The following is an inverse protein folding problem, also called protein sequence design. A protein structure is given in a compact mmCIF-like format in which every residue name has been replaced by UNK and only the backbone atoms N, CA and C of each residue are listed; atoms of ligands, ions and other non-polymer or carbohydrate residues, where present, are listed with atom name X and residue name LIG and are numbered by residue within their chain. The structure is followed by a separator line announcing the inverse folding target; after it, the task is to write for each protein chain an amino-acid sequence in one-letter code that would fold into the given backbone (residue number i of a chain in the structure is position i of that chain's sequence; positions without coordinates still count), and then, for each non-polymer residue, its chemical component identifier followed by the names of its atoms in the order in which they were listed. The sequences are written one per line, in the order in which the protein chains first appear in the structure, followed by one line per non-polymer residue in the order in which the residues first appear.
data_IF_526166969275
#
_entry.id   IF_526166969275
#
_cell.length_a   1.000
_cell.length_b   1.000
_cell.length_c   1.000
_cell.angle_alpha   90.00
_cell.angle_beta   90.00
_cell.angle_gamma   90.00
#
_symmetry.space_group_name_H-M   'P 1'
#
loop_
_entity.id
_entity.type
_entity.pdbx_description
1 polymer ?
#
# COMPACT_ATOMS: atom_id res chain seq x y z
N UNK A 1 17.41 -6.35 -3.82
CA UNK A 1 16.74 -5.76 -2.73
C UNK A 1 17.62 -4.38 -2.78
N UNK A 2 16.74 -3.07 -3.06
CA UNK A 2 17.01 -2.11 -3.17
C UNK A 2 17.42 -1.64 -1.65
N UNK A 3 18.27 -0.78 -2.05
CA UNK A 3 18.87 0.19 -0.35
C UNK A 3 18.62 1.53 -0.42
N UNK A 4 16.83 1.73 0.39
CA UNK A 4 16.18 3.27 0.70
C UNK A 4 16.52 3.62 1.63
N UNK A 5 17.87 3.38 2.46
CA UNK A 5 18.51 3.67 3.54
C UNK A 5 19.26 5.34 3.64
N UNK A 6 19.46 5.58 2.21
CA UNK A 6 19.92 7.07 1.72
C UNK A 6 18.38 7.99 1.81
N UNK A 7 17.19 7.20 1.66
CA UNK A 7 16.22 8.59 2.10
C UNK A 7 16.11 8.66 3.36
N UNK A 8 16.64 9.79 3.70
CA UNK A 8 16.09 10.51 4.99
C UNK A 8 16.00 9.59 6.47
N UNK A 9 17.42 9.85 7.03
CA UNK A 9 17.85 8.81 7.96
C UNK A 9 16.53 9.07 8.92
N UNK A 10 15.68 10.48 9.46
CA UNK A 10 14.91 10.53 10.37
C UNK A 10 14.02 11.80 10.67
N UNK A 11 12.88 11.96 10.12
CA UNK A 11 12.31 12.70 10.74
C UNK A 11 12.05 13.20 12.00
N UNK A 12 11.52 12.30 12.88
CA UNK A 12 11.07 12.56 14.10
C UNK A 12 11.91 11.55 14.97
N UNK A 13 12.04 11.96 16.25
CA UNK A 13 13.12 11.02 17.08
C UNK A 13 11.90 10.17 17.90
N UNK A 14 11.79 9.25 17.74
CA UNK A 14 10.83 8.54 18.47
C UNK A 14 11.83 7.76 19.67
N UNK A 15 12.25 8.41 20.95
CA UNK A 15 13.34 7.95 22.19
C UNK A 15 13.29 6.34 22.34
N UNK A 16 11.55 6.17 22.35
CA UNK A 16 10.89 5.13 23.11
C UNK A 16 11.29 3.47 21.74
N UNK A 17 11.22 4.07 20.38
CA UNK A 17 10.86 3.46 19.15
C UNK A 17 12.38 3.02 18.68
N UNK A 18 12.34 1.76 18.47
CA UNK A 18 13.35 1.27 17.42
C UNK A 18 13.77 1.43 16.39
N UNK A 19 13.65 2.58 15.73
CA UNK A 19 13.66 3.12 14.50
C UNK A 19 14.89 2.83 13.44
N UNK A 20 15.89 2.23 13.76
CA UNK A 20 16.52 1.14 13.12
C UNK A 20 16.09 0.36 12.89
N UNK A 21 15.33 -0.81 13.67
CA UNK A 21 14.89 -1.62 13.17
C UNK A 21 13.37 -1.31 12.18
N UNK A 22 13.18 -0.24 11.89
CA UNK A 22 12.13 0.36 10.39
C UNK A 22 13.32 0.45 9.35
N UNK A 23 14.02 0.91 9.62
CA UNK A 23 14.99 1.00 8.17
C UNK A 23 15.43 -0.13 8.01
N UNK A 24 15.80 -1.81 8.85
CA UNK A 24 16.66 -2.90 8.41
C UNK A 24 15.24 -3.61 7.65
N UNK A 25 14.30 -3.21 8.22
CA UNK A 25 13.06 -4.19 7.87
C UNK A 25 12.31 -3.40 6.80
N UNK A 26 12.61 -3.38 5.18
CA UNK A 26 12.76 -3.08 3.69
C UNK A 26 11.42 -4.05 3.54
N UNK A 27 11.03 -5.46 4.02
CA UNK A 27 10.32 -6.20 3.75
C UNK A 27 8.90 -6.10 3.72
N UNK A 28 8.46 -4.80 4.49
CA UNK A 28 6.67 -4.52 3.96
C UNK A 28 6.80 -3.09 3.56
N UNK A 29 5.44 -2.93 3.08
CA UNK A 29 5.22 -1.82 2.20
C UNK A 29 4.98 -0.15 3.03
N UNK A 30 4.54 -0.84 4.45
CA UNK A 30 3.91 -0.18 4.96
C UNK A 30 4.82 -0.46 6.92
N UNK A 31 5.03 0.80 7.97
CA UNK A 31 5.53 0.74 8.96
C UNK A 31 4.75 1.89 9.48
N UNK A 32 3.78 1.78 10.81
CA UNK A 32 3.58 2.27 11.81
C UNK A 32 4.58 2.71 12.42
N UNK A 33 5.20 3.90 12.71
CA UNK A 33 6.18 4.12 13.57
C UNK A 33 6.11 5.04 14.75
N UNK A 34 4.56 5.14 15.02
CA UNK A 34 4.49 6.15 16.42
C UNK A 34 3.41 6.96 16.92
N UNK A 35 3.60 7.96 17.48
CA UNK A 35 2.63 8.39 18.38
C UNK A 35 1.58 9.24 17.65
N UNK A 36 0.72 9.33 16.94
CA UNK A 36 -0.12 9.62 16.30
C UNK A 36 -1.03 11.17 16.13
N UNK A 37 -1.10 11.17 18.04
CA UNK A 37 -1.47 12.75 18.20
C UNK A 37 -0.49 13.59 18.30
N UNK A 38 0.73 13.19 17.61
CA UNK A 38 1.80 14.35 17.76
C UNK A 38 2.00 14.88 16.06
N UNK A 39 1.62 13.88 15.10
CA UNK A 39 1.28 14.54 13.60
C UNK A 39 0.21 15.18 13.39
N UNK A 40 1.00 16.55 12.97
CA UNK A 40 0.23 17.16 11.80
C UNK A 40 -0.09 16.59 10.74
N UNK A 41 -1.34 16.91 10.42
CA UNK A 41 -2.18 16.11 8.83
C UNK A 41 -1.49 16.02 7.97
N UNK A 42 -0.69 17.14 7.58
CA UNK A 42 0.49 17.14 6.33
C UNK A 42 1.90 16.65 6.75
N UNK A 43 2.05 16.02 7.96
CA UNK A 43 3.16 15.90 8.11
C UNK A 43 3.27 14.41 8.54
N UNK A 44 2.74 13.54 8.16
CA UNK A 44 2.53 12.02 8.42
C UNK A 44 3.58 10.94 7.44
N UNK A 45 3.98 10.20 8.56
CA UNK A 45 4.92 9.32 8.32
C UNK A 45 4.84 8.83 6.79
N UNK A 46 3.74 8.32 6.76
CA UNK A 46 3.66 8.11 4.94
C UNK A 46 1.98 8.36 4.63
N UNK A 47 1.54 8.34 3.44
CA UNK A 47 0.25 8.15 3.12
C UNK A 47 -0.20 7.47 1.84
N UNK A 48 -1.56 6.93 2.55
CA UNK A 48 -2.23 6.82 1.30
C UNK A 48 -2.72 7.12 0.25
N UNK A 49 -2.50 7.26 -0.55
CA UNK A 49 -2.61 8.12 -1.97
C UNK A 49 -3.57 7.60 -2.87
N UNK A 50 -4.62 7.88 -3.31
CA UNK A 50 -5.27 8.04 -4.71
C UNK A 50 -5.08 9.46 -5.41
N UNK A 51 -4.96 8.17 -7.39
CA UNK A 51 -4.53 8.83 -8.45
C UNK A 51 -5.67 9.28 -8.70
N UNK A 52 -7.29 8.76 -8.45
CA UNK A 52 -7.80 9.14 -9.13
C UNK A 52 -9.36 7.68 -8.46
N UNK A 53 -10.45 7.78 -9.09
CA UNK A 53 -11.31 6.47 -8.45
C UNK A 53 -11.59 5.86 -9.41
N UNK A 54 -10.92 5.94 -10.89
CA UNK A 54 -11.13 4.82 -11.66
C UNK A 54 -10.53 3.26 -11.72
N UNK A 55 -10.99 1.98 -11.81
CA UNK A 55 -10.75 1.08 -11.63
C UNK A 55 -11.78 -0.09 -12.49
N UNK A 56 -10.91 -1.28 -13.23
CA UNK A 56 -11.34 -2.09 -13.98
C UNK A 56 -12.11 -3.68 -13.09
N UNK A 57 -11.52 -3.21 -12.13
CA UNK A 57 -12.15 -4.27 -11.38
C UNK A 57 -13.39 -4.74 -11.10
N UNK A 58 -14.22 -3.92 -10.70
CA UNK A 58 -15.49 -4.02 -10.07
C UNK A 58 -16.23 -4.70 -9.48
N UNK A 59 -15.20 -5.08 -8.11
CA UNK A 59 -15.73 -5.55 -7.03
C UNK A 59 -16.58 -5.66 -6.39
N UNK A 60 -17.68 -6.27 -6.43
CA UNK A 60 -18.76 -6.34 -5.48
C UNK A 60 -18.65 -5.80 -4.16
N UNK A 61 -17.35 -6.12 -3.45
CA UNK A 61 -17.02 -5.56 -1.99
C UNK A 61 -16.20 -4.18 -1.81
N UNK A 62 -16.24 -3.53 -3.04
CA UNK A 62 -15.33 -2.36 -3.25
C UNK A 62 -15.67 -1.34 -2.10
N UNK A 63 -14.94 -0.86 -1.00
CA UNK A 63 -15.50 0.09 -0.09
C UNK A 63 -15.10 1.55 -0.15
N UNK A 64 -14.70 1.85 -1.70
CA UNK A 64 -14.67 3.05 -2.17
C UNK A 64 -15.48 3.31 -3.51
N UNK A 65 -16.48 2.10 -3.99
CA UNK A 65 -17.17 2.10 -5.10
C UNK A 65 -16.69 2.58 -6.55
N UNK A 66 -15.29 2.49 -6.37
CA UNK A 66 -14.46 2.82 -7.83
C UNK A 66 -15.56 1.69 -9.08
N UNK A 67 -15.00 2.49 -9.95
CA UNK A 67 -15.66 2.23 -11.07
C UNK A 67 -14.80 2.20 -12.42
N UNK A 68 -14.84 1.65 -13.45
CA UNK A 68 -14.24 1.66 -14.91
C UNK A 68 -14.31 3.53 -15.18
N UNK A 69 -15.78 3.56 -15.21
CA UNK A 69 -16.37 5.23 -15.43
C UNK A 69 -15.48 6.32 -14.25
N UNK A 70 -14.79 5.50 -13.29
CA UNK A 70 -14.09 6.75 -12.33
C UNK A 70 -13.16 7.38 -13.57
N UNK A 71 -12.20 8.71 -12.62
CA UNK A 71 -11.85 9.67 -12.86
C UNK A 71 -10.65 9.23 -12.47
N UNK A 72 -9.26 9.78 -13.57
CA UNK A 72 -7.96 10.18 -13.03
C UNK A 72 -7.76 11.22 -12.65
N UNK A 73 -6.82 11.38 -11.61
CA UNK A 73 -7.02 13.08 -11.42
C UNK A 73 -5.45 13.37 -12.22
N UNK A 74 -6.14 14.96 -12.83
CA UNK A 74 -4.93 15.28 -13.73
C UNK A 74 -3.28 16.05 -12.88
N UNK A 75 -2.34 16.37 -13.67
CA UNK A 75 -1.33 16.58 -13.39
C UNK A 75 -1.01 16.32 -11.89
N UNK A 76 -0.99 14.93 -11.56
CA UNK A 76 -0.59 14.54 -10.12
C UNK A 76 1.21 14.41 -9.94
N UNK A 77 2.16 14.50 -10.94
CA UNK A 77 3.14 14.79 -10.72
C UNK A 77 3.84 16.05 -10.19
N UNK A 78 3.25 17.29 -11.34
CA UNK A 78 3.59 18.37 -10.80
C UNK A 78 2.94 19.10 -9.66
N UNK A 79 1.59 17.98 -9.02
CA UNK A 79 1.12 18.40 -8.03
C UNK A 79 1.82 17.88 -6.53
N UNK A 80 2.36 16.73 -6.76
CA UNK A 80 3.62 16.29 -5.62
C UNK A 80 4.27 17.08 -5.87
N UNK A 81 5.43 17.25 -6.80
CA UNK A 81 6.61 18.06 -6.80
C UNK A 81 6.50 19.30 -5.90
N UNK A 82 5.29 20.11 -6.37
CA UNK A 82 4.95 21.59 -5.53
C UNK A 82 4.24 21.08 -4.42
N UNK A 83 3.97 20.31 -3.61
CA UNK A 83 3.11 20.00 -2.70
C UNK A 83 5.08 19.69 -1.99
N UNK A 84 6.05 18.50 -2.40
CA UNK A 84 6.90 18.01 -1.81
C UNK A 84 7.86 19.40 -1.12
N UNK A 85 7.78 20.43 -2.49
CA UNK A 85 8.97 21.33 -2.37
C UNK A 85 8.63 21.98 -0.95
N UNK A 86 7.59 22.32 -0.38
CA UNK A 86 7.33 22.73 0.80
C UNK A 86 7.99 22.54 2.10
N UNK A 87 8.57 21.15 1.77
CA UNK A 87 9.15 20.12 2.84
C UNK A 87 10.83 20.97 3.22
N UNK A 88 10.97 20.91 4.30
CA UNK A 88 12.44 20.93 4.63
C UNK A 88 13.11 19.83 4.73
N UNK A 89 14.68 19.78 3.32
CA UNK A 89 15.16 18.87 3.22
C UNK A 89 16.87 19.58 3.25
N UNK A 90 17.44 18.47 4.02
CA UNK A 90 19.04 18.82 4.20
C UNK A 90 19.87 17.47 3.86
N UNK A 91 21.24 17.48 3.21
CA UNK A 91 21.91 16.61 2.81
C UNK A 91 22.98 16.64 3.40
N UNK A 92 23.53 15.95 4.53
CA UNK A 92 24.79 16.11 4.98
C UNK A 92 25.84 15.51 3.75
N UNK A 93 27.08 16.34 3.50
CA UNK A 93 27.90 16.25 2.21
C UNK A 93 28.59 15.03 2.73
N UNK A 94 29.11 14.64 3.92
CA UNK A 94 30.08 14.09 4.00
C UNK A 94 29.36 12.19 4.48
N UNK A 95 28.10 12.54 4.45
CA UNK A 95 27.95 11.05 4.88
C UNK A 95 26.69 10.97 3.63
N UNK A 96 26.44 11.85 2.79
CA UNK A 96 25.00 11.36 2.51
C UNK A 96 23.79 11.08 2.73
N UNK A 97 23.58 11.63 4.19
CA UNK A 97 22.70 11.36 4.84
C UNK A 97 21.56 12.38 4.46
N UNK A 98 20.19 12.03 4.04
CA UNK A 98 19.09 13.54 3.82
C UNK A 98 17.94 13.63 5.28
N UNK A 99 18.36 14.46 5.55
CA UNK A 99 17.34 15.02 7.22
C UNK A 99 16.35 15.50 6.31
N UNK A 100 15.21 14.99 6.24
CA UNK A 100 14.08 16.01 5.89
C UNK A 100 12.38 15.84 6.83
N UNK A 101 11.47 16.83 6.66
CA UNK A 101 10.30 16.28 7.04
C UNK A 101 9.17 15.51 5.93
N UNK A 102 9.43 15.55 4.91
CA UNK A 102 8.83 14.61 3.78
C UNK A 102 8.28 12.89 4.55
N UNK A 103 7.14 12.62 4.29
CA UNK A 103 6.86 11.57 4.52
C UNK A 103 8.11 10.45 3.50
N UNK A 104 8.33 8.94 4.47
CA UNK A 104 9.48 8.39 4.41
C UNK A 104 8.62 7.17 2.82
N UNK A 105 7.76 6.92 3.36
CA UNK A 105 7.16 6.48 2.11
C UNK A 105 5.38 6.23 1.51
N UNK A 106 5.05 6.14 0.53
CA UNK A 106 3.35 5.96 -0.08
C UNK A 106 3.05 5.14 -0.20
N UNK A 107 1.22 4.65 0.02
CA UNK A 107 0.63 3.58 -0.27
C UNK A 107 -0.02 4.11 -1.80
N UNK A 108 0.20 3.68 -2.51
CA UNK A 108 -0.75 4.21 -3.57
C UNK A 108 -1.76 3.33 -3.97
N UNK A 109 -3.22 4.07 -4.43
CA UNK A 109 -4.18 2.87 -4.43
C UNK A 109 -5.41 2.65 -3.28
N UNK A 110 -5.31 4.03 -2.35
CA UNK A 110 -6.07 4.26 -1.57
C UNK A 110 -7.94 3.86 -2.10
N UNK A 111 -7.52 4.49 -3.60
CA UNK A 111 -8.73 4.72 -4.36
C UNK A 111 -8.67 3.77 -5.63
N UNK A 112 -9.27 3.20 -6.44
CA UNK A 112 -9.35 3.00 -7.74
C UNK A 112 -8.27 2.20 -8.27
N UNK A 113 -7.60 1.60 -9.36
CA UNK A 113 -7.01 1.01 -9.61
C UNK A 113 -5.65 1.74 -10.27
N UNK A 114 -3.89 1.89 -9.62
CA UNK A 114 -3.61 3.14 -9.86
C UNK A 114 -2.81 2.27 -11.35
N UNK A 115 -2.32 0.98 -11.58
CA UNK A 115 -1.93 0.67 -13.28
C UNK A 115 -3.19 1.34 -14.57
N UNK A 116 -4.49 1.64 -14.06
CA UNK A 116 -5.20 2.22 -14.89
C UNK A 116 -4.86 3.92 -15.31
N UNK A 117 -3.87 4.80 -14.27
CA UNK A 117 -4.10 6.00 -14.19
C UNK A 117 -2.03 6.19 -15.00
N UNK A 118 -2.79 7.07 -16.55
CA UNK A 118 -2.59 7.29 -17.47
C UNK A 118 -0.37 7.47 -17.43
N UNK A 119 -0.74 8.67 -16.24
CA UNK A 119 0.63 8.82 -15.50
C UNK A 119 1.84 7.90 -14.64
N UNK A 120 0.97 6.76 -13.99
CA UNK A 120 1.65 6.23 -13.03
C UNK A 120 3.08 5.89 -13.11
N UNK A 121 3.88 5.07 -14.23
CA UNK A 121 5.11 5.18 -14.28
C UNK A 121 5.98 6.77 -13.85
N UNK A 122 5.89 7.83 -14.60
CA UNK A 122 6.32 9.11 -14.25
C UNK A 122 6.04 9.71 -12.79
N UNK A 123 4.53 8.97 -12.76
CA UNK A 123 4.91 9.44 -11.16
C UNK A 123 5.14 8.55 -9.88
N UNK A 124 5.69 7.22 -10.27
CA UNK A 124 6.82 6.14 -9.24
C UNK A 124 7.75 6.95 -9.14
N UNK A 125 8.41 7.67 -10.71
CA UNK A 125 9.77 8.45 -11.09
C UNK A 125 9.99 9.33 -10.07
N UNK A 126 9.02 10.25 -9.75
CA UNK A 126 8.87 11.86 -9.61
C UNK A 126 8.60 11.70 -8.17
N UNK A 127 8.13 10.46 -7.49
CA UNK A 127 7.78 10.15 -6.12
C UNK A 127 9.34 9.69 -5.92
N UNK A 128 9.95 9.03 -6.39
CA UNK A 128 11.44 8.50 -5.61
C UNK A 128 12.35 9.62 -6.20
N UNK A 129 12.23 10.62 -6.48
CA UNK A 129 12.79 11.89 -6.93
C UNK A 129 13.01 12.74 -5.95
N UNK A 130 11.88 12.88 -5.28
CA UNK A 130 11.83 13.49 -4.15
C UNK A 130 11.91 13.17 -2.75
N UNK A 131 12.87 12.13 -2.89
CA UNK A 131 13.84 10.75 -1.65
C UNK A 131 12.52 10.45 -0.50
N UNK A 132 11.35 10.46 -1.70
CA UNK A 132 10.40 9.24 -0.54
C UNK A 132 9.84 8.05 -1.76
N UNK A 133 9.32 6.92 -0.63
CA UNK A 133 9.65 5.51 -1.30
C UNK A 133 8.16 5.40 -1.98
N UNK A 134 7.85 5.55 -3.24
CA UNK A 134 6.70 4.86 -3.79
C UNK A 134 6.21 3.42 -3.05
N UNK A 135 5.27 3.16 -3.19
CA UNK A 135 4.81 1.38 -3.22
C UNK A 135 3.31 1.90 -3.58
N UNK A 136 2.78 0.73 -4.24
CA UNK A 136 1.36 0.60 -4.86
C UNK A 136 0.71 -0.93 -4.24
N UNK A 137 -0.77 -0.64 -4.76
CA UNK A 137 -1.82 -1.34 -4.23
C UNK A 137 -2.76 -1.91 -5.89
N UNK A 138 -2.67 -3.15 -6.44
CA UNK A 138 -3.29 -3.28 -7.53
C UNK A 138 -3.56 -4.61 -7.68
N UNK A 139 -4.94 -4.60 -8.14
CA UNK A 139 -5.91 -5.37 -8.90
C UNK A 139 -5.05 -6.00 -9.43
N UNK A 140 -3.79 -6.22 -10.44
CA UNK A 140 -3.45 -6.98 -11.02
C UNK A 140 -3.68 -7.39 -12.47
N UNK A 141 -5.14 -6.54 -12.42
CA UNK A 141 -5.14 -6.91 -14.60
C UNK A 141 -4.55 -6.80 -15.57
N UNK A 142 -4.08 -5.00 -15.44
CA UNK A 142 -3.18 -5.16 -16.50
C UNK A 142 -1.84 -5.76 -16.11
N UNK A 143 -1.03 -5.86 -15.26
CA UNK A 143 0.04 -6.18 -15.17
C UNK A 143 0.11 -7.82 -15.34
N UNK A 144 -1.02 -8.94 -15.10
CA UNK A 144 -1.18 -10.25 -15.79
C UNK A 144 -0.49 -10.27 -17.21
N UNK A 145 -0.72 -8.91 -17.96
CA UNK A 145 -0.46 -8.95 -19.54
C UNK A 145 0.93 -9.21 -20.05
N UNK A 146 1.35 -9.15 -19.07
CA UNK A 146 3.25 -8.95 -19.05
C UNK A 146 4.14 -9.88 -20.43
N UNK A 147 3.61 -11.10 -20.30
CA UNK A 147 4.16 -11.86 -21.21
C UNK A 147 3.26 -12.31 -22.35
N UNK A 148 1.91 -11.51 -22.80
CA UNK A 148 1.01 -11.59 -23.77
C UNK A 148 1.30 -10.96 -24.44
N UNK A 149 2.22 -10.79 -25.75
CA UNK A 149 3.06 -10.13 -26.55
C UNK A 149 1.62 -9.45 -27.69
N UNK A 150 0.59 -10.29 -27.64
CA UNK A 150 -0.31 -9.58 -28.56
C UNK A 150 -1.84 -8.58 -27.67
N UNK A 151 -1.68 -8.72 -26.62
CA UNK A 151 -2.23 -8.06 -25.61
C UNK A 151 -2.61 -6.17 -26.18
N UNK A 152 -3.14 -5.92 -26.10
CA UNK A 152 -2.87 -4.16 -26.00
C UNK A 152 -2.60 -3.48 -24.46
N UNK A 153 -2.54 -4.37 -23.54
CA UNK A 153 -1.89 -3.95 -22.40
C UNK A 153 -0.56 -4.26 -22.33
N UNK A 154 0.08 -5.46 -23.54
CA UNK A 154 1.21 -6.12 -23.26
C UNK A 154 2.43 -5.31 -22.73
N UNK A 155 2.80 -3.75 -23.76
CA UNK A 155 3.79 -2.69 -23.64
C UNK A 155 3.42 -2.14 -22.13
N UNK A 156 2.33 -1.57 -22.22
CA UNK A 156 2.07 -0.38 -20.80
C UNK A 156 2.35 -1.85 -19.27
N UNK A 157 1.98 -2.95 -19.46
CA UNK A 157 2.24 -4.05 -18.20
C UNK A 157 3.69 -3.92 -18.17
N UNK A 158 4.49 -4.15 -19.42
CA UNK A 158 6.15 -4.41 -19.46
C UNK A 158 6.81 -2.95 -18.75
N UNK A 159 6.39 -1.92 -19.34
CA UNK A 159 6.72 -0.61 -18.99
C UNK A 159 6.62 -0.41 -17.38
N UNK A 160 5.07 -0.52 -16.77
CA UNK A 160 4.92 -0.33 -15.39
C UNK A 160 5.74 -1.23 -14.45
N UNK A 161 5.78 -2.76 -14.85
CA UNK A 161 6.96 -3.75 -14.13
C UNK A 161 8.20 -2.94 -14.13
N UNK A 162 8.74 -2.34 -15.22
CA UNK A 162 10.41 -2.16 -15.78
C UNK A 162 10.15 -0.78 -14.30
N UNK A 163 9.66 -0.11 -14.38
CA UNK A 163 9.46 1.06 -13.33
C UNK A 163 9.08 1.07 -12.34
N UNK A 164 8.16 -0.23 -11.66
CA UNK A 164 8.18 -0.87 -10.35
C UNK A 164 9.55 -1.63 -9.83
N UNK A 165 10.36 -2.39 -10.43
CA UNK A 165 11.14 -2.04 -10.06
C UNK A 165 12.73 -1.60 -10.04
N UNK A 166 12.19 -0.67 -10.60
CA UNK A 166 13.16 0.91 -10.81
C UNK A 166 12.69 1.94 -9.52
N UNK A 167 11.90 1.68 -9.35
CA UNK A 167 11.52 2.55 -7.95
C UNK A 167 10.86 2.60 -7.10
N UNK A 168 10.25 1.51 -7.20
CA UNK A 168 9.10 1.05 -6.11
C UNK A 168 9.94 0.33 -4.30
N UNK A 169 9.73 0.65 -3.90
CA UNK A 169 10.04 -0.54 -2.05
C UNK A 169 9.49 -1.49 -2.26
N UNK A 170 8.05 -1.57 -2.70
CA UNK A 170 7.01 -2.98 -2.64
C UNK A 170 5.44 -2.60 -3.22
N UNK A 171 5.40 -3.74 -3.92
CA UNK A 171 3.71 -3.96 -4.71
C UNK A 171 2.94 -4.03 -3.60
N UNK A 172 1.52 -4.35 -3.56
CA UNK A 172 0.76 -5.15 -2.85
C UNK A 172 -0.63 -5.83 -4.25
N UNK A 173 -0.58 -6.83 -3.86
CA UNK A 173 -1.42 -7.70 -5.24
C UNK A 173 -2.38 -7.98 -4.42
N UNK A 174 -3.95 -7.95 -4.73
CA UNK A 174 -5.08 -8.13 -4.40
C UNK A 174 -5.38 -9.32 -4.59
N UNK A 175 -5.61 -10.09 -3.42
CA UNK A 175 -6.21 -11.48 -3.64
C UNK A 175 -7.40 -11.98 -3.52
N UNK A 176 -8.34 -10.79 -2.69
CA UNK A 176 -9.45 -10.66 -2.22
C UNK A 176 -10.81 -11.03 -3.15
N UNK A 177 -10.27 -10.73 -4.44
CA UNK A 177 -11.61 -11.31 -5.33
C UNK A 177 -11.15 -12.46 -6.14
N UNK A 178 -12.27 -13.36 -6.19
CA UNK A 178 -11.87 -15.26 -6.49
C UNK A 178 -11.68 -14.71 -7.97
N UNK A 179 -12.84 -14.13 -8.35
CA UNK A 179 -13.18 -14.01 -10.15
C UNK A 179 -11.60 -13.08 -10.78
N UNK A 180 -10.88 -12.44 -10.28
CA UNK A 180 -9.81 -12.01 -10.41
C UNK A 180 -8.13 -12.68 -9.93
N UNK A 181 -8.50 -13.64 -9.42
CA UNK A 181 -7.11 -14.92 -8.71
C UNK A 181 -6.03 -14.94 -9.89
N UNK A 182 -6.77 -15.61 -11.15
CA UNK A 182 -6.07 -15.68 -11.94
C UNK A 182 -4.94 -14.20 -12.67
N UNK A 183 -5.79 -13.01 -12.77
CA UNK A 183 -4.84 -11.90 -13.11
C UNK A 183 -3.72 -11.60 -11.88
N UNK A 184 -4.06 -11.50 -10.69
CA UNK A 184 -3.34 -11.65 -9.51
C UNK A 184 -2.43 -12.45 -9.35
N UNK A 185 -2.39 -13.55 -10.11
CA UNK A 185 -1.16 -14.88 -9.89
C UNK A 185 -0.26 -14.34 -11.29
N UNK A 186 -0.92 -13.68 -12.15
CA UNK A 186 -0.38 -14.08 -13.55
C UNK A 186 0.78 -12.43 -13.06
N UNK A 187 -0.04 -11.46 -12.55
CA UNK A 187 0.76 -10.85 -11.92
C UNK A 187 2.05 -10.48 -11.25
N UNK A 188 2.00 -11.22 -9.95
CA UNK A 188 2.78 -11.83 -9.04
C UNK A 188 3.90 -12.22 -9.95
N UNK A 189 3.82 -13.32 -11.10
CA UNK A 189 4.71 -14.39 -11.41
C UNK A 189 5.17 -13.35 -12.64
N UNK A 190 4.91 -11.94 -13.17
CA UNK A 190 5.48 -10.59 -13.63
C UNK A 190 6.32 -9.65 -12.61
N UNK A 191 5.74 -10.00 -11.59
CA UNK A 191 6.60 -9.00 -10.41
C UNK A 191 8.11 -9.79 -10.14
N UNK A 192 8.03 -11.33 -9.51
CA UNK A 192 8.85 -12.01 -9.70
C UNK A 192 9.42 -12.29 -10.28
N UNK A 193 9.81 -12.44 -11.65
CA UNK A 193 10.59 -12.40 -13.12
C UNK A 193 11.51 -10.85 -12.89
N UNK A 194 10.76 -9.89 -12.97
CA UNK A 194 11.44 -8.95 -12.45
C UNK A 194 12.56 -8.70 -11.17
N UNK A 195 12.15 -8.97 -10.46
CA UNK A 195 12.87 -9.50 -9.17
C UNK A 195 13.62 -8.30 -7.94
N UNK A 196 13.15 -6.98 -8.15
CA UNK A 196 13.09 -6.38 -7.36
C UNK A 196 12.79 -5.81 -6.87
N UNK A 197 11.25 -6.01 -6.14
CA UNK A 197 10.14 -5.03 -5.40
C UNK A 197 9.80 -6.19 -4.49
N UNK A 198 9.86 -5.87 -3.20
CA UNK A 198 8.90 -6.42 -1.88
C UNK A 198 7.54 -6.87 -2.93
N UNK A 199 6.86 -8.22 -2.52
CA UNK A 199 5.63 -8.38 -2.71
C UNK A 199 4.95 -8.71 -1.82
N UNK A 200 3.83 -8.18 -1.37
CA UNK A 200 2.79 -8.28 -0.54
C UNK A 200 1.45 -8.80 -1.39
N UNK A 201 0.90 -9.45 -0.68
CA UNK A 201 -0.54 -10.55 -0.83
C UNK A 201 -1.62 -9.92 0.21
N UNK A 202 -2.41 -8.66 -0.57
CA UNK A 202 -3.67 -8.57 0.78
C UNK A 202 -4.72 -9.34 -0.01
N UNK A 203 -5.31 -10.15 1.08
CA UNK A 203 -6.50 -10.56 1.66
C UNK A 203 -7.97 -9.99 2.47
N UNK A 204 -8.86 -10.14 1.79
CA UNK A 204 -10.05 -9.69 2.27
C UNK A 204 -10.55 -10.83 2.95
N UNK A 205 -10.69 -10.91 4.23
CA UNK A 205 -11.15 -11.70 5.37
C UNK A 205 -12.55 -10.93 5.93
N UNK A 206 -14.15 -12.37 5.35
CA UNK A 206 -14.92 -11.53 6.37
C UNK A 206 -15.56 -13.32 6.57
N UNK A 207 -15.23 -14.75 5.74
CA UNK A 207 -16.05 -15.82 5.96
C UNK A 207 -14.44 -17.07 6.66
N UNK A 208 -14.77 -17.98 7.07
CA UNK A 208 -14.13 -18.94 7.17
C UNK A 208 -14.08 -19.46 5.63
N UNK A 209 -14.19 -19.49 4.74
CA UNK A 209 -13.94 -19.67 3.68
C UNK A 209 -12.73 -18.67 3.19
N UNK A 210 -13.00 -17.58 3.15
CA UNK A 210 -12.38 -16.40 3.02
C UNK A 210 -10.72 -16.73 3.50
N UNK A 211 -10.57 -17.42 4.77
CA UNK A 211 -9.29 -17.80 5.29
C UNK A 211 -8.68 -18.26 4.91
N UNK A 212 -9.88 -20.26 4.77
CA UNK A 212 -8.85 -20.82 3.85
C UNK A 212 -8.44 -20.82 2.46
N UNK A 213 -8.98 -19.77 1.51
CA UNK A 213 -8.65 -19.18 0.52
C UNK A 213 -6.98 -19.11 0.73
N UNK A 214 -7.06 -17.80 1.66
CA UNK A 214 -5.50 -17.13 2.15
C UNK A 214 -4.61 -18.30 2.65
N UNK A 215 -5.14 -19.59 3.65
CA UNK A 215 -3.92 -20.35 3.62
C UNK A 215 -3.19 -21.26 2.36
N UNK A 216 -4.79 -21.79 1.57
CA UNK A 216 -4.27 -22.21 0.36
C UNK A 216 -3.02 -21.14 -0.86
N UNK A 217 -3.51 -19.95 -0.42
CA UNK A 217 -2.35 -19.36 -1.29
C UNK A 217 -0.85 -18.98 -0.13
N UNK A 218 -1.32 -19.30 0.77
CA UNK A 218 -0.05 -19.15 1.95
C UNK A 218 0.87 -19.94 1.71
N UNK A 219 0.03 -21.49 1.34
CA UNK A 219 0.82 -22.35 1.19
C UNK A 219 1.61 -22.85 -0.22
N UNK A 220 0.91 -21.65 -1.10
CA UNK A 220 1.36 -21.93 -2.63
C UNK A 220 2.67 -21.14 -2.95
N UNK A 221 2.58 -19.55 -2.16
CA UNK A 221 3.72 -18.81 -2.61
C UNK A 221 4.90 -18.78 -0.71
N UNK A 222 4.33 -18.85 -0.15
CA UNK A 222 5.17 -19.41 1.38
C UNK A 222 6.21 -18.27 1.55
N UNK A 223 7.23 -18.40 1.71
CA UNK A 223 8.43 -17.71 1.40
C UNK A 223 8.90 -16.46 0.45
N UNK A 224 8.62 -16.73 -0.83
CA UNK A 224 8.77 -15.90 -1.76
C UNK A 224 8.29 -14.27 -1.74
N UNK A 225 6.99 -14.63 -0.98
CA UNK A 225 6.48 -13.22 -0.84
C UNK A 225 7.27 -13.00 0.58
N UNK A 226 7.10 -11.13 0.78
CA UNK A 226 7.04 -10.52 2.10
C UNK A 226 6.41 -10.49 2.71
N UNK A 227 4.84 -10.49 2.92
CA UNK A 227 3.71 -10.72 3.36
C UNK A 227 2.61 -11.23 3.27
N UNK A 228 1.80 -11.71 3.65
CA UNK A 228 0.47 -11.71 3.33
C UNK A 228 -0.42 -10.96 4.43
N UNK A 229 -0.87 -10.05 3.88
CA UNK A 229 -1.59 -8.65 4.28
C UNK A 229 -3.42 -9.09 4.96
N UNK A 230 -3.62 -9.50 5.56
CA UNK A 230 -4.98 -9.56 6.26
C UNK A 230 -5.55 -8.50 5.94
N UNK A 231 -6.66 -8.26 5.40
CA UNK A 231 -7.61 -6.47 5.80
C UNK A 231 -8.98 -7.45 5.76
N UNK A 232 -9.94 -6.69 7.20
CA UNK A 232 -11.48 -6.86 7.35
C UNK A 232 -11.83 -6.55 6.45
N UNK A 233 -13.21 -7.12 5.99
CA UNK A 233 -14.12 -6.87 4.57
C UNK A 233 -15.03 -5.56 5.74
N UNK A 234 -14.37 -4.35 5.13
CA UNK A 234 -15.81 -3.40 5.59
C UNK A 234 -17.32 -3.39 4.89
N UNK A 235 -18.10 -2.54 5.89
CA UNK A 235 -19.63 -2.14 5.33
C UNK A 235 -19.31 -1.03 4.79
N UNK A 236 -18.75 -0.66 3.90
CA UNK A 236 -18.56 0.65 2.98
C UNK A 236 -19.00 0.69 1.74
N UNK A 237 -18.97 0.86 1.16
CA UNK A 237 -19.50 1.54 -0.33
C UNK A 237 -20.20 0.40 -1.27
N UNK A 238 -20.09 -0.24 -1.56
CA UNK A 238 -20.82 -1.64 -2.01
C UNK A 238 -20.55 -2.70 -1.33
N UNK A 239 -20.20 -2.75 -0.17
CA UNK A 239 -20.02 -4.19 0.42
C UNK A 239 -21.06 -3.63 2.19
N UNK A 240 -21.98 -4.23 2.10
CA UNK A 240 -23.15 -3.85 2.97
C UNK A 240 -22.97 -5.27 3.84
N UNK A 241 -21.52 -5.76 3.75
CA UNK A 241 -20.82 -7.01 5.02
C UNK A 241 -19.96 -6.81 5.56
N UNK A 242 -19.96 -7.17 6.87
CA UNK A 242 -18.51 -7.43 7.94
C UNK A 242 -18.17 -8.33 7.84
N UNK A 243 -17.40 -9.08 8.90
CA UNK A 243 -16.64 -10.45 8.87
C UNK A 243 -17.70 -11.19 9.94
N UNK A 244 -18.00 -12.01 9.48
CA UNK A 244 -18.66 -13.30 10.06
C UNK A 244 -18.43 -13.23 11.45
N UNK A 245 -19.14 -13.80 12.69
CA UNK A 245 -18.78 -14.40 13.77
C UNK A 245 -18.15 -15.41 13.77
N UNK A 246 -16.55 -15.46 14.86
CA UNK A 246 -16.04 -17.00 14.94
C UNK A 246 -15.06 -16.77 13.69
N UNK A 247 -14.55 -15.90 12.69
CA UNK A 247 -13.69 -16.01 11.63
C UNK A 247 -12.41 -15.54 12.15
N UNK A 248 -12.12 -14.55 12.63
CA UNK A 248 -11.23 -14.39 13.71
C UNK A 248 -10.51 -15.43 14.62
N UNK A 249 -10.86 -16.07 15.46
CA UNK A 249 -10.56 -17.58 15.87
C UNK A 249 -10.25 -18.06 15.06
N UNK A 250 -11.21 -18.36 14.09
CA UNK A 250 -10.65 -19.81 12.78
C UNK A 250 -8.98 -19.03 12.32
N UNK A 251 -8.98 -17.99 11.48
CA UNK A 251 -7.91 -17.11 11.63
C UNK A 251 -6.65 -17.69 12.25
N UNK A 252 -7.35 -17.31 13.36
CA UNK A 252 -5.72 -17.41 14.33
C UNK A 252 -5.55 -18.67 14.75
N UNK A 253 -6.24 -19.91 14.83
CA UNK A 253 -5.84 -20.87 14.82
C UNK A 253 -5.24 -21.70 13.64
N UNK A 254 -5.71 -21.12 12.51
CA UNK A 254 -5.28 -21.36 11.13
C UNK A 254 -3.48 -20.86 11.23
N UNK A 255 -3.22 -19.63 11.57
CA UNK A 255 -1.99 -18.97 11.78
C UNK A 255 -1.32 -19.49 12.29
N UNK A 256 -1.53 -20.05 13.79
CA UNK A 256 -0.98 -21.14 15.22
C UNK A 256 -0.71 -22.18 14.17
N UNK A 257 -1.63 -23.31 14.30
CA UNK A 257 -1.58 -24.13 14.01
C UNK A 257 -0.04 -24.61 12.55
N UNK A 258 -0.19 -23.79 11.50
CA UNK A 258 0.87 -23.57 10.23
C UNK A 258 1.93 -23.05 10.60
N UNK A 259 1.85 -22.07 11.97
CA UNK A 259 3.42 -21.53 12.35
C UNK A 259 4.12 -20.44 11.02
N UNK A 260 2.72 -19.31 10.77
CA UNK A 260 3.21 -18.83 9.96
C UNK A 260 3.63 -17.71 10.13
N UNK A 261 4.92 -17.17 9.50
CA UNK A 261 6.02 -16.08 9.86
C UNK A 261 5.44 -14.60 9.29
N UNK A 262 4.85 -15.04 8.30
CA UNK A 262 4.94 -13.56 7.38
C UNK A 262 3.44 -13.24 6.98
N UNK A 263 3.11 -12.75 8.30
CA UNK A 263 1.66 -12.71 8.25
C UNK A 263 1.21 -11.29 8.59
N UNK A 264 0.97 -10.42 8.50
CA UNK A 264 0.67 -9.28 8.29
C UNK A 264 -1.01 -8.66 8.88
N UNK A 265 -1.83 -7.61 9.39
CA UNK A 265 -3.01 -7.68 9.71
C UNK A 265 -3.36 -6.03 9.42
N UNK A 266 -4.48 -5.90 8.47
CA UNK A 266 -4.78 -3.74 8.57
C UNK A 266 -5.17 -3.53 10.02
N UNK A 267 -5.09 -2.53 9.87
CA UNK A 267 -5.20 -1.17 11.18
C UNK A 267 -6.50 -2.00 11.63
N UNK A 268 -7.85 -2.10 10.75
CA UNK A 268 -9.05 -2.06 11.55
C UNK A 268 -9.17 -3.64 12.15
N UNK A 269 -8.25 -4.45 11.93
CA UNK A 269 -7.90 -5.82 12.43
C UNK A 269 -7.62 -5.51 14.52
N UNK A 270 -7.08 -4.43 14.53
CA UNK A 270 -6.61 -4.06 15.98
C UNK A 270 -7.49 -4.43 17.31
N UNK A 271 -9.08 -4.11 17.32
CA UNK A 271 -9.86 -4.38 17.94
C UNK A 271 -9.87 -6.14 18.54
N UNK A 272 -9.83 -6.91 17.39
CA UNK A 272 -9.52 -8.38 17.37
C UNK A 272 -8.26 -9.01 17.89
N UNK A 273 -7.06 -8.28 17.35
CA UNK A 273 -5.58 -8.00 17.52
C UNK A 273 -5.34 -8.17 19.83
N UNK A 274 -6.12 -7.20 19.80
CA UNK A 274 -6.37 -7.12 21.37
C UNK A 274 -6.43 -7.73 22.53
N UNK A 275 -7.03 -8.85 21.78
CA UNK A 275 -7.68 -10.18 22.95
C UNK A 275 -7.37 -11.40 22.42
N UNK A 276 -6.07 -11.16 21.28
CA UNK A 276 -5.41 -12.55 20.47
C UNK A 276 -4.04 -12.97 20.89
N UNK A 277 -4.09 -14.45 20.82
CA UNK A 277 -3.14 -15.47 21.15
C UNK A 277 -1.81 -15.40 20.37
N UNK A 278 -1.74 -14.52 19.22
CA UNK A 278 -1.11 -14.00 18.22
C UNK A 278 -0.37 -12.70 18.80
N UNK A 279 1.20 -12.79 18.78
CA UNK A 279 2.10 -12.03 19.11
C UNK A 279 2.12 -11.31 17.99
N UNK A 280 1.51 -10.08 17.63
CA UNK A 280 2.07 -8.93 16.75
C UNK A 280 2.59 -7.81 17.05
N UNK A 281 3.47 -7.18 16.21
CA UNK A 281 3.26 -6.19 16.23
C UNK A 281 3.01 -5.18 16.23
N UNK A 282 1.91 -4.95 17.67
CA UNK A 282 0.98 -3.63 17.06
C UNK A 282 1.18 -2.57 16.41
N UNK A 283 1.60 -1.78 15.95
CA UNK A 283 1.15 -0.29 15.94
C UNK A 283 0.04 0.24 15.48
N UNK A 284 -0.29 1.11 16.34
CA UNK A 284 -1.60 2.18 15.47
C UNK A 284 -1.36 2.56 14.26
N UNK A 285 -1.79 1.99 13.59
CA UNK A 285 -1.42 2.50 12.10
C UNK A 285 -2.15 3.42 11.24
N UNK A 286 -3.77 3.50 12.31
CA UNK A 286 -4.46 4.57 11.56
C UNK A 286 -4.07 5.82 12.00
N UNK A 287 -2.59 6.07 12.98
CA UNK A 287 -2.99 7.21 13.53
C UNK A 287 -1.41 7.89 12.42
N UNK A 288 -1.07 6.74 12.05
CA UNK A 288 0.34 7.21 11.29
C UNK A 288 -0.25 7.36 9.79
N UNK A 289 -1.03 6.80 9.33
CA UNK A 289 -1.35 7.10 7.25
C UNK A 289 -2.57 8.21 8.25
N UNK A 290 -2.29 8.74 6.95
CA UNK A 290 -3.52 9.82 6.17
C UNK A 290 -3.41 9.67 4.67
N UNK A 291 -5.37 9.56 4.13
CA UNK A 291 -5.43 9.61 3.04
C UNK A 291 -5.27 10.92 2.29
N UNK A 292 -4.91 10.63 0.93
CA UNK A 292 -4.56 11.61 0.18
C UNK A 292 -4.93 11.89 -0.96
N UNK A 293 -5.56 12.93 -1.80
CA UNK A 293 -6.27 13.08 -3.11
C UNK A 293 -5.42 13.77 -3.43
N UNK A 294 -4.46 13.52 -4.29
CA UNK A 294 -3.87 15.15 -5.66
C UNK A 294 -4.90 14.99 -6.44
N UNK A 295 -5.26 16.44 -5.92
CA UNK A 295 -6.18 17.10 -7.18
C UNK A 295 -5.53 18.01 -7.68
N UNK A 296 -5.71 18.55 -9.29
CA UNK A 296 -5.11 19.88 -9.70
C UNK A 296 -5.07 20.77 -8.45
N UNK A 297 -3.64 21.97 -8.36
CA UNK A 297 -3.56 22.69 -7.65
C UNK A 297 -4.04 22.63 -5.95
N UNK A 298 -4.12 21.60 -5.77
CA UNK A 298 -4.51 21.55 -4.14
C UNK A 298 -4.32 19.72 -3.57
N UNK A 299 -3.78 19.83 -2.47
CA UNK A 299 -3.58 18.59 -2.14
C UNK A 299 -5.40 18.39 -0.87
N UNK A 300 -5.48 17.58 -1.20
CA UNK A 300 -6.77 17.05 0.38
C UNK A 300 -6.57 15.84 0.89
N UNK A 301 -6.16 15.98 2.35
CA UNK A 301 -5.82 15.36 3.18
C UNK A 301 -7.18 14.65 4.30
N UNK A 302 -7.70 13.11 4.43
CA UNK A 302 -8.57 13.37 4.96
C UNK A 302 -7.91 12.11 5.36
N UNK A 303 -8.60 12.16 7.03
CA UNK A 303 -7.98 11.07 8.05
C UNK A 303 -8.26 9.44 7.61
N UNK A 304 -9.11 9.16 6.84
CA UNK A 304 -8.67 7.65 6.05
C UNK A 304 -9.28 7.24 4.49
N UNK A 305 -9.44 6.63 4.20
CA UNK A 305 -10.15 5.81 2.82
C UNK A 305 -11.33 5.76 3.04
N UNK A 306 -11.51 5.47 4.22
CA UNK A 306 -13.22 5.76 4.56
C UNK A 306 -13.88 6.75 5.23
N UNK A 307 -13.51 7.98 5.42
CA UNK A 307 -13.53 9.06 5.56
C UNK A 307 -13.29 10.19 4.35
N UNK A 308 -13.62 10.70 3.89
CA UNK A 308 -13.50 11.26 2.93
C UNK A 308 -13.34 12.57 2.84
N UNK A 309 -13.92 13.47 4.23
CA UNK A 309 -14.12 14.87 4.54
C UNK A 309 -12.50 15.31 5.00
N UNK A 310 -11.95 16.22 3.80
CA UNK A 310 -11.00 16.96 4.41
C UNK A 310 -10.70 17.11 5.68
N UNK A 311 -9.63 16.66 6.49
CA UNK A 311 -9.33 17.12 7.92
C UNK A 311 -8.04 18.59 7.36
N UNK A 312 -7.65 18.65 5.97
CA UNK A 312 -6.91 19.57 5.82
C UNK A 312 -6.53 19.86 3.88
N UNK A 313 -6.38 21.01 3.64
CA UNK A 313 -6.78 21.43 2.29
C UNK A 313 -5.41 22.35 1.58
N UNK A 314 -4.17 21.70 1.32
CA UNK A 314 -3.08 22.28 0.76
C UNK A 314 -3.05 22.86 -0.58
N UNK A 315 -3.39 24.45 -1.12
CA UNK A 315 -3.22 25.02 -2.28
C UNK A 315 -1.96 25.26 -2.52
N UNK A 316 -1.91 24.59 -3.67
CA UNK A 316 -0.78 24.62 -4.04
C UNK A 316 0.09 26.25 -5.23
#
# INVERSE_FOLDING_TARGET
MRDFRHFGVKRRVFPEKNYNAFWLNLKTTRFGTGVASELEPDKAEFYDVSLGTKCNAGCDFCYVSAAENGECYADICETWTKWMSRYNESKDEKTGIITTDKPFQIAIGSQGEPTMHPQLCEFLETVYNTNVVPNYTTNGIILSYWDKPGSRYYLLANRILEYTAKYCGGVAVSFGNKSLRKFAKDAVQGLIEKGEVNINLHHIISTKESVDEFVETWKEYGAEIAYHVLLPLMPSGRSTKGIEPGVFEYMEDKIQELGMKNVAFGAHFIKFLENSKIKTWLYPAESLSKNVLLKKDKVEITPSSFDMNPICTVQL
#
